data_IF_479983267555
#
_entry.id   IF_479983267555
#
_cell.length_a   1.000
_cell.length_b   1.000
_cell.length_c   1.000
_cell.angle_alpha   90.00
_cell.angle_beta   90.00
_cell.angle_gamma   90.00
#
_symmetry.space_group_name_H-M   'P 1'
#
loop_
_entity.id
_entity.type
_entity.pdbx_description
1 polymer ?
#
# COMPACT_ATOMS: atom_id res chain seq x y z
N UNK A 1 13.56 25.47 -5.23
CA UNK A 1 14.29 25.04 -4.21
C UNK A 1 13.97 26.36 -3.10
N UNK A 2 14.35 27.56 -3.11
CA UNK A 2 14.28 28.75 -2.66
C UNK A 2 12.83 28.76 -1.86
N UNK A 3 12.03 29.28 -2.58
CA UNK A 3 10.60 29.42 -2.66
C UNK A 3 9.90 28.06 -1.77
N UNK A 4 10.78 26.83 -1.85
CA UNK A 4 10.05 25.31 -1.07
C UNK A 4 10.31 25.61 0.23
N UNK A 5 11.46 26.68 0.70
CA UNK A 5 12.59 26.62 2.00
C UNK A 5 11.44 27.80 2.40
N UNK A 6 11.47 28.56 1.87
CA UNK A 6 10.57 29.90 2.26
C UNK A 6 8.88 29.78 2.62
N UNK A 7 8.35 29.14 1.98
CA UNK A 7 7.14 28.26 2.40
C UNK A 7 7.46 27.22 3.66
N UNK A 8 7.94 26.12 3.64
CA UNK A 8 8.77 25.59 4.94
C UNK A 8 8.44 26.74 5.97
N UNK A 9 9.49 27.26 6.14
CA UNK A 9 9.72 27.96 7.27
C UNK A 9 8.34 29.38 7.79
N UNK A 10 7.48 29.09 6.56
CA UNK A 10 6.61 30.43 6.67
C UNK A 10 5.32 29.15 7.45
N UNK A 11 5.21 28.18 7.41
CA UNK A 11 4.04 26.93 7.48
C UNK A 11 4.31 26.84 8.99
N UNK A 12 5.06 27.09 9.89
CA UNK A 12 5.04 26.46 11.56
C UNK A 12 5.36 25.40 11.88
N UNK A 13 5.49 25.16 12.97
CA UNK A 13 5.50 24.32 13.85
C UNK A 13 5.00 22.36 12.89
N UNK A 14 4.12 22.89 12.81
CA UNK A 14 3.23 21.63 12.11
C UNK A 14 3.74 21.35 10.70
N UNK A 15 4.74 22.51 10.03
CA UNK A 15 5.29 21.33 8.44
C UNK A 15 6.37 20.33 8.77
N UNK A 16 7.06 20.11 10.48
CA UNK A 16 7.76 19.40 10.73
C UNK A 16 7.33 17.43 10.77
N UNK A 17 6.37 17.50 11.26
CA UNK A 17 5.58 16.11 11.02
C UNK A 17 4.82 15.80 9.51
N UNK A 18 4.42 17.33 8.96
CA UNK A 18 3.91 16.93 7.68
C UNK A 18 4.82 16.35 6.85
N UNK A 19 6.50 17.01 6.75
CA UNK A 19 7.50 16.98 5.91
C UNK A 19 7.61 15.44 6.21
N UNK A 20 7.79 14.61 7.31
CA UNK A 20 8.34 13.46 8.03
C UNK A 20 6.81 12.47 7.15
N UNK A 21 5.96 12.62 7.27
CA UNK A 21 5.04 12.25 6.38
C UNK A 21 5.17 11.86 5.28
N UNK A 22 5.33 13.15 4.64
CA UNK A 22 5.40 12.83 3.00
C UNK A 22 7.09 12.11 2.59
N UNK A 23 8.41 12.12 2.88
CA UNK A 23 9.10 11.12 3.21
C UNK A 23 8.67 9.73 3.71
N UNK A 24 7.96 9.29 4.65
CA UNK A 24 7.27 8.02 5.06
C UNK A 24 6.66 7.91 3.98
N UNK A 25 5.56 8.67 3.17
CA UNK A 25 4.66 7.85 2.09
C UNK A 25 5.80 7.69 0.86
N UNK A 26 6.50 8.34 0.27
CA UNK A 26 7.95 7.66 -0.69
C UNK A 26 8.65 6.95 -0.42
N UNK A 27 8.91 6.49 0.94
CA UNK A 27 9.68 5.24 1.36
C UNK A 27 8.87 4.12 0.85
N UNK A 28 7.79 4.07 1.55
CA UNK A 28 6.78 3.05 1.77
C UNK A 28 6.75 2.81 0.37
N UNK A 29 6.21 3.79 -0.11
CA UNK A 29 5.31 3.56 -1.82
C UNK A 29 6.65 2.64 -2.63
N UNK A 30 8.22 3.18 -2.71
CA UNK A 30 9.12 2.72 -3.31
C UNK A 30 9.33 1.43 -2.95
N UNK A 31 9.20 0.89 -1.62
CA UNK A 31 9.30 -0.34 -0.98
C UNK A 31 8.67 -0.98 -1.53
N UNK A 32 7.30 -0.66 -1.44
CA UNK A 32 5.69 -1.90 -1.80
C UNK A 32 5.95 -2.13 -2.94
N UNK A 33 6.60 -1.06 -3.93
CA UNK A 33 6.71 -1.27 -5.41
C UNK A 33 7.64 -2.21 -5.74
N UNK A 34 8.74 -2.31 -4.85
CA UNK A 34 9.74 -3.08 -6.01
C UNK A 34 9.59 -4.66 -5.27
N UNK A 35 8.38 -4.33 -3.51
CA UNK A 35 8.45 -5.84 -3.19
C UNK A 35 7.15 -6.65 -3.89
N UNK A 36 5.97 -5.89 -4.47
CA UNK A 36 5.12 -6.34 -5.50
C UNK A 36 5.56 -6.50 -6.81
N UNK A 37 7.07 -6.38 -7.02
CA UNK A 37 7.17 -6.41 -8.44
C UNK A 37 7.72 -7.69 -8.56
N UNK A 38 8.27 -7.91 -7.15
CA UNK A 38 9.38 -9.53 -6.85
C UNK A 38 8.78 -10.32 -6.36
N UNK A 39 7.37 -10.24 -5.98
CA UNK A 39 6.45 -11.24 -5.25
C UNK A 39 5.45 -11.60 -6.11
N UNK A 40 4.92 -10.44 -7.36
CA UNK A 40 3.93 -11.03 -8.48
C UNK A 40 4.44 -12.02 -9.37
N UNK A 41 3.82 -13.18 -9.48
CA UNK A 41 3.87 -14.30 -10.54
C UNK A 41 3.29 -13.53 -11.81
N UNK A 42 2.00 -12.45 -11.84
CA UNK A 42 1.69 -12.04 -12.72
C UNK A 42 0.65 -12.86 -13.44
N UNK A 43 -0.83 -12.19 -13.78
CA UNK A 43 -1.38 -12.65 -14.52
C UNK A 43 -1.65 -13.43 -15.62
N UNK A 44 -0.79 -13.72 -16.43
CA UNK A 44 -0.39 -14.50 -17.63
C UNK A 44 -0.41 -15.79 -17.05
N UNK A 45 0.58 -16.19 -16.00
CA UNK A 45 1.12 -17.37 -14.92
C UNK A 45 -0.21 -17.93 -14.55
N UNK A 46 -1.28 -17.04 -13.84
CA UNK A 46 -2.40 -17.72 -13.48
C UNK A 46 -2.93 -18.47 -14.53
N UNK A 47 -3.43 -17.37 -15.39
CA UNK A 47 -4.45 -17.93 -17.05
C UNK A 47 -3.51 -19.10 -17.19
N UNK A 48 -2.25 -19.39 -17.65
CA UNK A 48 -2.10 -20.33 -18.34
C UNK A 48 -2.17 -21.45 -17.00
N UNK A 49 -1.64 -21.70 -15.82
CA UNK A 49 -1.70 -22.73 -14.87
C UNK A 49 -2.95 -23.19 -14.84
N UNK A 50 -3.86 -21.94 -15.20
CA UNK A 50 -5.44 -22.49 -14.24
C UNK A 50 -5.59 -23.26 -16.29
N UNK A 51 -5.42 -22.93 -17.22
CA UNK A 51 -5.60 -23.55 -18.37
C UNK A 51 -4.83 -25.10 -18.52
N UNK A 52 -3.61 -25.34 -18.18
CA UNK A 52 -3.17 -26.51 -18.33
C UNK A 52 -4.09 -27.71 -17.36
N UNK A 53 -3.84 -27.31 -15.84
CA UNK A 53 -4.83 -27.93 -14.91
C UNK A 53 -5.97 -28.43 -15.65
N UNK A 54 -6.90 -27.41 -16.15
CA UNK A 54 -8.01 -27.61 -17.03
C UNK A 54 -7.94 -28.67 -18.04
N UNK A 55 -6.79 -28.84 -19.13
CA UNK A 55 -6.83 -29.81 -19.81
C UNK A 55 -5.96 -31.18 -19.26
N UNK A 56 -5.85 -30.91 -18.22
CA UNK A 56 -5.09 -32.00 -17.11
C UNK A 56 -3.81 -32.57 -17.69
N UNK A 57 -3.74 -31.53 -18.03
CA UNK A 57 -1.70 -31.34 -18.14
C UNK A 57 -0.95 -31.05 -17.15
N UNK A 58 -0.95 -31.91 -16.20
CA UNK A 58 -0.22 -31.81 -14.56
C UNK A 58 0.81 -31.29 -14.38
N UNK A 59 1.94 -32.17 -15.24
CA UNK A 59 3.06 -32.27 -15.45
C UNK A 59 3.75 -30.91 -16.25
N UNK A 60 2.64 -30.19 -16.96
CA UNK A 60 3.35 -28.54 -17.74
C UNK A 60 2.96 -27.63 -16.71
N UNK A 61 2.22 -28.14 -16.03
CA UNK A 61 1.56 -26.82 -14.82
C UNK A 61 2.52 -26.72 -13.78
N UNK A 62 3.15 -28.27 -13.55
CA UNK A 62 4.19 -28.23 -11.99
C UNK A 62 5.15 -27.65 -12.51
N UNK A 63 5.76 -27.75 -13.69
CA UNK A 63 7.13 -27.18 -14.47
C UNK A 63 6.57 -25.40 -14.71
N UNK A 64 5.88 -25.08 -15.10
CA UNK A 64 5.54 -23.54 -14.90
C UNK A 64 5.47 -23.18 -13.75
N UNK A 65 5.43 -23.55 -12.39
CA UNK A 65 5.09 -23.40 -11.83
C UNK A 65 6.54 -23.03 -11.14
N UNK A 66 7.56 -23.65 -11.47
CA UNK A 66 8.70 -23.91 -11.04
C UNK A 66 9.53 -22.96 -11.91
N UNK A 67 9.26 -23.01 -13.02
CA UNK A 67 9.32 -21.94 -13.88
C UNK A 67 9.94 -20.59 -13.36
N UNK A 68 8.38 -20.37 -12.99
CA UNK A 68 7.79 -19.01 -12.71
C UNK A 68 8.57 -18.45 -11.92
N UNK A 69 8.64 -17.29 -11.57
CA UNK A 69 9.57 -16.24 -10.38
C UNK A 69 7.73 -15.60 -9.40
N UNK A 70 7.66 -15.34 -8.02
CA UNK A 70 6.73 -15.10 -7.41
C UNK A 70 6.42 -16.08 -6.58
N UNK A 71 5.60 -15.39 -5.34
CA UNK A 71 5.00 -16.26 -4.24
C UNK A 71 3.67 -17.31 -4.39
N UNK A 72 3.13 -16.90 -5.60
CA UNK A 72 2.09 -17.39 -5.87
C UNK A 72 1.97 -18.78 -6.55
N UNK A 73 3.38 -18.58 -7.75
CA UNK A 73 3.93 -19.82 -8.40
C UNK A 73 4.60 -21.13 -7.71
N UNK A 74 5.33 -20.13 -6.65
CA UNK A 74 6.36 -21.21 -5.10
C UNK A 74 5.29 -21.90 -4.15
N UNK A 75 3.86 -21.56 -4.14
CA UNK A 75 2.95 -22.25 -3.50
C UNK A 75 2.45 -23.28 -4.09
N UNK A 76 2.35 -23.00 -5.38
CA UNK A 76 1.08 -24.36 -5.94
C UNK A 76 2.37 -24.92 -5.91
N UNK A 77 3.54 -24.62 -6.38
CA UNK A 77 4.73 -25.93 -6.90
C UNK A 77 4.32 -26.78 -5.67
N UNK A 78 4.97 -26.28 -4.68
CA UNK A 78 4.61 -26.79 -2.96
C UNK A 78 3.84 -27.57 -2.85
N UNK A 79 2.40 -26.69 -3.46
CA UNK A 79 1.44 -27.60 -2.66
C UNK A 79 0.78 -29.51 -3.49
N UNK A 80 1.69 -29.20 -4.92
CA UNK A 80 1.52 -30.22 -6.12
C UNK A 80 2.46 -30.86 -5.55
N UNK A 81 3.44 -30.78 -4.83
CA UNK A 81 4.33 -31.99 -4.31
C UNK A 81 3.46 -32.99 -3.47
N UNK A 82 2.34 -32.55 -2.36
CA UNK A 82 1.57 -32.73 -1.35
C UNK A 82 1.10 -34.45 -1.59
N UNK A 83 1.47 -35.21 -1.65
CA UNK A 83 0.60 -36.93 -1.92
C UNK A 83 -0.07 -37.05 -1.00
N UNK A 84 -0.78 -36.40 0.07
CA UNK A 84 -1.16 -36.86 1.64
C UNK A 84 -2.45 -36.67 1.50
N UNK A 85 -2.89 -36.25 0.45
CA UNK A 85 -4.71 -35.89 0.69
C UNK A 85 -5.11 -34.67 0.22
N UNK A 86 -6.05 -34.44 -0.28
CA UNK A 86 -6.68 -33.00 -0.53
C UNK A 86 -6.59 -32.25 0.54
N UNK A 87 -7.29 -32.62 1.58
CA UNK A 87 -7.30 -31.63 2.94
C UNK A 87 -6.19 -31.24 3.11
N UNK A 88 -5.37 -32.09 3.26
CA UNK A 88 -3.79 -31.59 3.54
C UNK A 88 -3.36 -30.59 2.95
N UNK A 89 -3.37 -30.42 1.29
CA UNK A 89 -3.25 -29.92 -0.08
C UNK A 89 -3.99 -28.46 0.69
N UNK A 90 -5.05 -28.53 0.73
CA UNK A 90 -5.96 -27.52 0.84
C UNK A 90 -5.82 -26.39 2.11
N UNK A 91 -5.07 -27.35 3.21
CA UNK A 91 -5.06 -26.74 4.94
C UNK A 91 -3.32 -25.67 4.63
N UNK A 92 -2.69 -26.78 3.84
CA UNK A 92 -1.32 -25.76 3.21
C UNK A 92 -1.93 -24.73 2.67
N UNK A 93 -2.06 -24.46 1.48
CA UNK A 93 -2.62 -23.67 0.85
C UNK A 93 -3.28 -22.58 1.39
N UNK A 94 -4.56 -22.63 1.86
CA UNK A 94 -4.76 -21.86 2.73
C UNK A 94 -4.01 -21.29 4.01
N UNK A 95 -3.26 -22.11 4.59
CA UNK A 95 -2.24 -21.05 5.63
C UNK A 95 -1.17 -20.65 4.63
N UNK A 96 -0.59 -20.43 3.38
CA UNK A 96 -0.19 -19.99 2.80
C UNK A 96 0.09 -18.65 2.46
N UNK A 97 -1.83 -19.10 1.86
CA UNK A 97 -2.26 -17.47 1.34
C UNK A 97 -2.21 -16.58 2.63
N UNK A 98 -2.78 -16.92 3.90
CA UNK A 98 -2.66 -16.08 4.99
C UNK A 98 -1.69 -15.40 5.28
N UNK A 99 -0.33 -16.16 5.10
CA UNK A 99 1.02 -15.47 5.55
C UNK A 99 1.25 -14.77 4.62
N UNK A 100 1.24 -15.03 3.02
CA UNK A 100 1.08 -13.76 1.97
C UNK A 100 0.42 -12.71 1.97
N UNK A 101 -1.15 -12.86 2.21
CA UNK A 101 -2.18 -11.91 2.70
C UNK A 101 -1.58 -10.86 3.36
N UNK A 102 -1.03 -11.60 4.73
CA UNK A 102 -0.74 -10.31 5.65
C UNK A 102 1.18 -10.09 5.57
N UNK A 103 1.50 -10.80 4.42
CA UNK A 103 2.93 -9.61 4.28
C UNK A 103 2.87 -9.04 2.58
N UNK A 104 1.40 -9.13 2.10
CA UNK A 104 0.90 -7.97 1.03
C UNK A 104 0.34 -6.60 1.49
N UNK A 105 -0.48 -6.77 2.77
CA UNK A 105 -1.34 -5.68 4.20
C UNK A 105 -0.32 -5.28 4.56
N UNK A 106 1.13 -5.86 4.72
CA UNK A 106 2.30 -5.01 5.69
C UNK A 106 2.55 -3.66 4.65
N UNK A 107 2.39 -2.54 5.84
CA UNK A 107 2.48 -1.02 5.37
C UNK A 107 1.71 -0.14 4.93
N UNK A 108 0.88 -1.13 4.04
CA UNK A 108 -0.41 0.01 3.33
C UNK A 108 -0.92 0.12 4.45
N UNK A 109 -1.18 0.28 6.12
CA UNK A 109 -2.13 0.41 6.69
C UNK A 109 -1.43 2.11 7.60
N UNK A 110 0.17 1.82 7.20
CA UNK A 110 0.64 3.22 7.52
C UNK A 110 0.57 4.50 6.23
N UNK A 111 0.32 3.99 5.14
CA UNK A 111 -0.30 5.06 4.13
C UNK A 111 -2.05 4.96 4.52
N UNK A 112 -2.51 4.22 4.84
CA UNK A 112 -4.16 5.03 4.95
C UNK A 112 -4.00 6.03 6.30
N UNK A 113 -2.86 5.27 7.63
CA UNK A 113 -2.90 6.34 8.56
C UNK A 113 -2.63 7.83 8.22
N UNK A 114 -1.34 7.77 7.27
CA UNK A 114 -1.07 9.10 6.71
C UNK A 114 -2.30 10.07 5.93
N UNK A 115 -2.88 9.04 5.12
CA UNK A 115 -4.10 9.80 4.25
C UNK A 115 -5.17 10.15 5.15
N UNK A 116 -5.53 9.94 6.33
CA UNK A 116 -6.10 10.51 7.53
C UNK A 116 -5.77 11.37 8.25
N UNK A 117 -4.74 11.05 8.97
CA UNK A 117 -3.54 12.29 9.62
C UNK A 117 -2.92 13.53 8.70
N UNK A 118 -2.51 13.65 7.95
CA UNK A 118 -1.96 14.27 6.97
C UNK A 118 -2.97 15.80 6.93
N UNK A 119 -4.50 15.57 6.25
CA UNK A 119 -5.14 16.46 6.37
C UNK A 119 -5.38 17.07 7.82
N UNK A 120 -5.68 16.28 9.10
CA UNK A 120 -5.51 16.90 10.41
C UNK A 120 -4.93 17.58 10.84
N UNK A 121 -3.47 17.19 10.50
CA UNK A 121 -2.17 18.00 11.07
C UNK A 121 -1.78 19.29 10.14
N UNK A 122 -2.70 19.28 9.03
CA UNK A 122 -2.59 20.45 8.19
C UNK A 122 -3.85 21.51 9.26
N UNK A 123 -4.77 20.66 9.01
CA UNK A 123 -6.00 21.78 10.13
C UNK A 123 -5.58 22.25 11.71
N UNK A 124 -4.57 21.29 12.50
CA UNK A 124 -4.05 21.57 13.62
C UNK A 124 -3.17 22.94 13.28
N UNK A 125 -2.36 23.15 11.96
CA UNK A 125 -1.90 24.47 11.80
C UNK A 125 -2.27 25.32 11.44
N UNK A 126 -3.81 25.31 11.06
CA UNK A 126 -3.99 26.11 11.14
C UNK A 126 -4.65 27.05 12.66
N UNK A 127 -4.86 26.18 13.19
CA UNK A 127 -5.52 26.84 14.80
C UNK A 127 -4.25 27.36 15.81
N UNK A 128 -3.07 26.48 15.30
CA UNK A 128 -1.76 27.02 15.49
C UNK A 128 -1.43 28.36 15.24
N UNK A 129 -1.25 28.58 13.70
CA UNK A 129 -1.32 29.41 13.05
C UNK A 129 -2.11 31.06 13.48
N UNK A 130 -3.12 30.71 13.52
CA UNK A 130 -4.32 31.57 13.86
C UNK A 130 -4.17 31.96 15.07
N UNK A 131 -3.98 31.23 16.50
CA UNK A 131 -3.47 31.34 17.54
C UNK A 131 -2.26 32.57 18.09
N UNK A 132 -1.29 32.18 16.99
CA UNK A 132 -0.57 32.75 17.04
C UNK A 132 -0.16 34.20 16.59
N UNK A 133 -1.09 34.43 15.54
CA UNK A 133 -1.45 34.99 14.92
C UNK A 133 -2.22 37.12 16.09
N UNK A 134 -3.10 36.14 16.74
CA UNK A 134 -4.11 36.68 17.95
C UNK A 134 -3.15 37.30 19.02
N UNK A 135 -2.00 36.15 19.52
CA UNK A 135 -1.36 37.01 20.55
C UNK A 135 -0.50 37.97 20.29
N UNK A 136 0.01 38.07 19.20
CA UNK A 136 1.31 39.40 18.44
C UNK A 136 -0.07 39.94 18.32
N UNK A 137 -1.47 40.48 17.99
CA UNK A 137 -2.00 41.42 17.68
C UNK A 137 -2.61 41.93 19.32
N UNK A 138 -2.45 41.17 20.39
CA UNK A 138 -2.56 41.63 21.30
C UNK A 138 -1.92 42.51 22.06
N UNK A 139 -0.46 42.32 22.04
CA UNK A 139 0.73 42.61 22.34
C UNK A 139 1.22 44.29 21.54
N UNK A 140 0.76 44.03 20.22
CA UNK A 140 1.52 44.97 19.65
C UNK A 140 0.58 46.49 19.59
N UNK A 141 -0.40 46.59 19.75
CA UNK A 141 -1.97 47.33 19.82
C UNK A 141 -2.07 47.55 18.75
N UNK A 142 -2.71 46.39 17.28
CA UNK A 142 -2.93 45.77 16.53
C UNK A 142 -2.88 46.51 14.78
N UNK A 143 -1.13 45.38 14.85
CA UNK A 143 -0.87 45.16 13.72
C UNK A 143 -1.23 44.64 12.94
N UNK A 144 -2.36 45.38 11.73
CA UNK A 144 -3.05 44.30 10.76
C UNK A 144 -2.23 43.05 10.59
N UNK A 145 -0.75 43.70 9.59
CA UNK A 145 0.44 42.60 9.46
C UNK A 145 0.54 41.46 9.79
N UNK A 146 -0.07 41.32 10.95
CA UNK A 146 0.93 40.42 11.89
C UNK A 146 -0.43 39.42 12.07
N UNK A 147 -1.74 39.58 11.29
CA UNK A 147 -2.81 38.97 11.59
C UNK A 147 -2.82 38.34 10.12
N UNK A 148 -2.53 39.51 8.91
CA UNK A 148 -1.89 38.94 7.85
C UNK A 148 -0.91 37.63 7.30
N UNK A 149 -0.03 37.68 8.08
CA UNK A 149 1.46 36.83 8.35
C UNK A 149 0.70 35.36 9.11
N UNK A 150 -0.05 35.40 9.70
CA UNK A 150 -0.13 33.98 10.91
C UNK A 150 -1.69 33.31 10.00
N UNK A 151 -2.51 33.80 9.49
CA UNK A 151 -3.50 33.43 8.52
C UNK A 151 -2.64 32.85 6.98
N UNK A 152 -1.63 33.47 6.57
CA UNK A 152 -0.91 32.94 5.51
C UNK A 152 -0.09 31.77 5.82
N UNK A 153 0.79 31.85 7.01
CA UNK A 153 0.72 30.42 7.72
C UNK A 153 -0.05 29.20 7.88
N UNK A 154 -1.09 29.61 8.61
CA UNK A 154 -2.24 28.50 8.63
C UNK A 154 -2.35 27.97 7.30
N UNK A 155 -2.93 28.64 6.31
CA UNK A 155 -3.66 28.26 4.64
C UNK A 155 -2.09 27.47 4.43
N UNK A 156 -1.10 27.45 4.23
CA UNK A 156 0.17 26.76 3.92
C UNK A 156 0.39 25.77 4.35
N UNK A 157 0.10 25.44 5.79
CA UNK A 157 0.18 24.14 6.48
C UNK A 157 -0.88 23.04 6.14
N UNK A 158 -1.93 24.02 5.87
CA UNK A 158 -3.28 23.13 5.55
C UNK A 158 -3.50 22.86 3.84
N UNK A 159 -2.78 23.41 3.09
CA UNK A 159 -2.53 22.91 1.64
C UNK A 159 -1.57 21.93 1.60
N UNK A 160 -0.60 22.45 2.15
CA UNK A 160 0.38 21.32 2.17
C UNK A 160 -0.16 19.45 3.04
N UNK A 161 -0.46 19.91 4.37
CA UNK A 161 -1.47 18.33 4.58
C UNK A 161 -2.42 17.67 3.56
N UNK A 162 -2.77 18.49 2.83
CA UNK A 162 -3.91 17.94 1.76
C UNK A 162 -3.19 17.49 0.64
N UNK A 163 -2.14 17.88 0.18
CA UNK A 163 -1.07 17.43 -1.04
C UNK A 163 -0.57 16.24 -0.62
N UNK A 164 0.01 16.45 0.61
CA UNK A 164 0.73 14.81 1.01
C UNK A 164 -0.64 13.63 1.38
N UNK A 165 -1.73 13.76 1.80
CA UNK A 165 -2.80 13.13 2.13
C UNK A 165 -2.96 12.47 0.58
N UNK A 166 -3.30 13.10 -0.36
CA UNK A 166 -3.65 12.96 -1.98
C UNK A 166 -2.65 12.11 -2.62
N UNK A 167 -1.71 12.53 -2.20
CA UNK A 167 -0.07 11.89 -2.72
C UNK A 167 -0.41 9.80 -1.82
N UNK A 168 -0.15 10.23 -0.72
CA UNK A 168 -0.50 8.86 0.12
C UNK A 168 -2.07 8.25 0.10
N UNK A 169 -2.83 8.50 -0.38
CA UNK A 169 -4.27 8.08 -1.25
C UNK A 169 -3.90 7.94 -2.36
N UNK A 170 -3.54 8.20 -3.07
CA UNK A 170 -2.91 7.92 -4.66
C UNK A 170 -2.02 6.28 -4.37
N UNK A 171 -0.94 6.44 -3.90
CA UNK A 171 -0.06 5.26 -3.24
C UNK A 171 -0.87 4.54 -2.77
N UNK A 172 -1.65 4.56 -1.88
CA UNK A 172 -2.50 3.33 -1.08
C UNK A 172 -3.59 2.80 -2.31
N UNK A 173 -3.88 3.50 -2.75
CA UNK A 173 -5.78 2.38 -3.91
C UNK A 173 -4.06 2.25 -5.00
N UNK A 174 -3.02 2.02 -5.27
CA UNK A 174 -2.77 1.35 -6.58
C UNK A 174 -2.09 0.51 -5.81
N UNK A 175 -1.52 0.66 -4.52
CA UNK A 175 -0.95 -0.47 -4.07
C UNK A 175 -1.88 -1.98 -3.39
N UNK A 176 -3.82 -1.23 -3.07
CA UNK A 176 -4.76 -1.93 -2.38
C UNK A 176 -5.04 -2.96 -3.91
N UNK A 177 -5.30 -2.16 -4.59
CA UNK A 177 -5.72 -2.53 -6.23
C UNK A 177 -4.46 -3.04 -6.69
N UNK A 178 -3.30 -3.59 -6.82
CA UNK A 178 -2.43 -4.60 -6.72
C UNK A 178 -2.43 -5.74 -5.98
N UNK A 179 -2.62 -5.45 -5.03
CA UNK A 179 -3.13 -6.56 -3.83
C UNK A 179 -3.99 -7.35 -4.62
N UNK A 180 -5.09 -6.70 -4.62
CA UNK A 180 -6.55 -7.01 -4.98
C UNK A 180 -6.14 -8.73 -6.05
N UNK A 181 -5.76 -8.26 -7.06
CA UNK A 181 -5.56 -8.82 -8.18
C UNK A 181 -4.69 -10.07 -8.02
N UNK A 182 -3.45 -9.60 -7.29
CA UNK A 182 -2.34 -11.31 -6.49
C UNK A 182 -3.25 -12.00 -6.11
N UNK A 183 -4.26 -11.71 -5.09
CA UNK A 183 -5.08 -12.11 -3.98
C UNK A 183 -5.77 -13.50 -4.99
N UNK A 184 -6.85 -12.65 -6.13
CA UNK A 184 -7.59 -13.24 -7.32
C UNK A 184 -6.89 -14.02 -7.88
N UNK A 185 -5.55 -13.56 -8.45
CA UNK A 185 -5.26 -14.97 -9.52
C UNK A 185 -4.40 -16.17 -8.64
N UNK A 186 -3.91 -15.94 -6.92
CA UNK A 186 -3.64 -17.00 -6.19
C UNK A 186 -5.11 -17.90 -6.12
N UNK A 187 -5.95 -17.46 -5.61
CA UNK A 187 -7.39 -17.96 -5.37
C UNK A 187 -7.73 -18.65 -6.57
N UNK A 188 -7.46 -18.07 -7.78
CA UNK A 188 -7.90 -18.93 -8.97
C UNK A 188 -6.88 -19.75 -9.28
N UNK A 189 -5.80 -20.07 -8.66
CA UNK A 189 -4.71 -20.88 -8.71
C UNK A 189 -5.05 -22.35 -8.06
N UNK A 190 -5.55 -21.89 -6.70
CA UNK A 190 -5.94 -22.92 -5.48
C UNK A 190 -6.90 -23.23 -6.32
N UNK A 191 -8.33 -23.04 -6.36
CA UNK A 191 -9.06 -23.67 -6.87
C UNK A 191 -8.83 -24.39 -8.23
N UNK A 192 -8.11 -24.25 -9.39
CA UNK A 192 -7.84 -24.82 -10.05
C UNK A 192 -7.29 -26.39 -9.75
N UNK A 193 -6.37 -25.81 -8.75
CA UNK A 193 -5.48 -26.81 -8.33
C UNK A 193 -6.30 -28.23 -7.37
N UNK A 194 -7.09 -28.10 -6.58
CA UNK A 194 -8.06 -28.85 -6.14
C UNK A 194 -9.00 -29.41 -6.75
N UNK A 195 -9.53 -28.74 -7.71
CA UNK A 195 -10.44 -29.39 -8.36
C UNK A 195 -9.80 -30.36 -9.59
N UNK A 196 -8.49 -30.10 -9.90
CA UNK A 196 -7.52 -31.11 -10.74
C UNK A 196 -7.77 -32.61 -9.81
N UNK A 197 -7.32 -32.46 -8.65
CA UNK A 197 -7.06 -33.57 -7.49
C UNK A 197 -8.41 -34.14 -8.05
N UNK A 198 -9.13 -33.69 -7.69
CA UNK A 198 -10.65 -34.07 -7.26
C UNK A 198 -10.57 -34.96 -8.56
N UNK A 199 -10.35 -34.69 -9.61
CA UNK A 199 -10.57 -35.85 -10.90
C UNK A 199 -9.91 -36.76 -10.90
N UNK A 200 -8.54 -36.69 -10.45
CA UNK A 200 -7.43 -37.87 -10.52
C UNK A 200 -7.77 -38.81 -8.95
N UNK A 201 -8.91 -38.58 -8.11
CA UNK A 201 -9.09 -39.57 -7.15
C UNK A 201 -10.33 -40.35 -7.80
N UNK A 202 -11.10 -40.07 -8.76
CA UNK A 202 -12.13 -41.05 -9.48
C UNK A 202 -11.42 -42.24 -10.74
#
# INVERSE_FOLDING_TARGET
IQQTIMYFHKGGLVMWPLLFCSIAVIAIAIERFLFYKAEDSGQPFAAKYCELLRANEREEAFQLAEATNGECAKIVADAAKITEGREQQKAFLESQAGIFIAKLKNKLDYLAIIVTMSPLLGLLGTIVGMIGAFSIFNLESGAPIAITGGIGEALIATATGLCVAILSLCAHSYFAHRMDNMITDMEQCFSALLEAETRSGK
#
